data_IF_055492773200
#
_entry.id   IF_055492773200
#
_cell.length_a   1.000
_cell.length_b   1.000
_cell.length_c   1.000
_cell.angle_alpha   90.00
_cell.angle_beta   90.00
_cell.angle_gamma   90.00
#
_symmetry.space_group_name_H-M   'P 1'
#
loop_
_entity.id
_entity.type
_entity.pdbx_description
1 polymer ?
#
# COMPACT_ATOMS: atom_id res chain seq x y z
N UNK A 1 -30.09 -6.83 -12.89
CA UNK A 1 -30.27 -7.58 -11.61
C UNK A 1 -30.09 -7.03 -10.06
N UNK A 2 -31.64 -7.21 -10.06
CA UNK A 2 -31.74 -6.49 -8.62
C UNK A 2 -31.13 -7.37 -7.32
N UNK A 3 -30.21 -6.22 -6.48
CA UNK A 3 -29.74 -6.97 -5.77
C UNK A 3 -30.52 -7.21 -4.78
N UNK A 4 -30.65 -8.40 -4.30
CA UNK A 4 -31.57 -9.12 -2.68
C UNK A 4 -31.39 -8.77 -1.57
N UNK A 5 -31.88 -8.01 -0.87
CA UNK A 5 -30.80 -8.02 0.68
C UNK A 5 -30.91 -9.70 1.04
N UNK A 6 -29.53 -9.79 1.68
CA UNK A 6 -29.83 -11.03 1.87
C UNK A 6 -29.15 -11.17 3.96
N UNK A 7 -29.27 -9.91 4.31
CA UNK A 7 -29.29 -10.04 5.74
C UNK A 7 -30.10 -9.64 6.23
N UNK A 8 -30.79 -9.80 7.79
CA UNK A 8 -32.04 -10.02 8.35
C UNK A 8 -32.63 -8.53 8.90
N UNK A 9 -31.67 -7.59 8.62
CA UNK A 9 -31.60 -6.40 8.52
C UNK A 9 -31.23 -5.46 7.60
N UNK A 10 -31.64 -5.99 6.84
CA UNK A 10 -31.02 -5.22 5.12
C UNK A 10 -29.79 -5.08 4.86
N UNK A 11 -29.22 -5.09 3.99
CA UNK A 11 -27.81 -4.94 3.29
C UNK A 11 -27.79 -6.10 2.18
N UNK A 12 -26.45 -6.31 1.56
CA UNK A 12 -26.10 -7.17 0.48
C UNK A 12 -25.27 -8.03 0.86
N UNK A 13 -24.52 -8.93 0.70
CA UNK A 13 -23.45 -10.14 0.98
C UNK A 13 -23.02 -10.34 -0.13
N UNK A 14 -22.24 -9.39 -0.47
CA UNK A 14 -21.40 -9.69 -2.37
C UNK A 14 -20.85 -10.97 -2.38
N UNK A 15 -20.98 -11.60 -3.10
CA UNK A 15 -20.05 -12.60 -4.08
C UNK A 15 -18.76 -12.84 -2.75
N UNK A 16 -17.85 -13.32 -2.59
CA UNK A 16 -16.65 -13.44 -2.63
C UNK A 16 -15.29 -13.34 -3.81
N UNK A 17 -15.86 -13.78 -4.57
CA UNK A 17 -14.80 -13.76 -5.84
C UNK A 17 -13.65 -14.71 -5.40
N UNK A 18 -13.90 -16.20 -4.38
CA UNK A 18 -12.56 -16.71 -4.01
C UNK A 18 -12.20 -18.07 -5.62
N UNK A 19 -13.26 -17.54 -6.30
CA UNK A 19 -13.13 -18.86 -7.57
C UNK A 19 -12.06 -18.24 -8.42
N UNK A 20 -11.76 -17.75 -8.24
CA UNK A 20 -10.74 -16.65 -9.19
C UNK A 20 -8.64 -17.64 -9.12
N UNK A 21 -9.30 -17.82 -7.55
CA UNK A 21 -7.51 -17.97 -6.99
C UNK A 21 -7.62 -19.11 -6.41
N UNK A 22 -8.80 -19.87 -6.01
CA UNK A 22 -8.43 -21.22 -5.48
C UNK A 22 -8.22 -22.10 -5.73
N UNK A 23 -7.28 -22.92 -6.94
CA UNK A 23 -6.78 -23.14 -7.61
C UNK A 23 -5.57 -23.00 -8.13
N UNK A 24 -5.34 -21.39 -8.00
CA UNK A 24 -3.84 -21.14 -8.33
C UNK A 24 -2.64 -21.71 -7.55
N UNK A 25 -1.72 -22.02 -7.68
CA UNK A 25 -0.18 -22.51 -6.91
C UNK A 25 0.29 -20.96 -6.08
N UNK A 26 0.68 -21.52 -5.09
CA UNK A 26 1.51 -20.11 -4.41
C UNK A 26 3.03 -19.98 -5.01
N UNK A 27 2.64 -18.46 -5.45
CA UNK A 27 4.34 -18.13 -6.18
C UNK A 27 4.49 -17.55 -5.13
N UNK A 28 6.08 -16.97 -5.42
CA UNK A 28 6.99 -16.07 -5.28
C UNK A 28 6.61 -15.04 -6.35
N UNK A 29 6.66 -13.61 -6.24
CA UNK A 29 6.43 -12.29 -7.48
C UNK A 29 7.83 -12.48 -7.11
N UNK A 30 8.14 -12.21 -8.25
CA UNK A 30 9.26 -11.59 -8.55
C UNK A 30 9.86 -10.29 -7.85
N UNK A 31 10.75 -9.28 -7.46
CA UNK A 31 10.78 -8.16 -7.01
C UNK A 31 10.99 -7.14 -8.43
N UNK A 32 9.60 -5.99 -8.66
CA UNK A 32 9.60 -4.98 -9.84
C UNK A 32 10.87 -4.46 -9.81
N UNK A 33 11.15 -4.16 -10.85
CA UNK A 33 12.30 -3.03 -10.72
C UNK A 33 12.05 -1.50 -10.79
N UNK A 34 11.52 -1.34 -10.20
CA UNK A 34 10.67 0.22 -10.08
C UNK A 34 9.76 0.14 -8.81
N UNK A 35 9.65 0.65 -7.74
CA UNK A 35 8.82 1.10 -6.49
C UNK A 35 8.66 1.96 -6.60
N UNK A 36 7.02 2.24 -6.58
CA UNK A 36 6.60 4.13 -6.30
C UNK A 36 6.44 3.95 -4.25
N UNK A 37 7.38 4.82 -3.79
CA UNK A 37 6.86 5.21 -2.02
C UNK A 37 6.21 6.39 -1.95
N UNK A 38 4.69 6.14 -1.31
CA UNK A 38 4.41 7.36 -1.51
C UNK A 38 4.55 8.10 -0.39
N UNK A 39 5.08 9.73 -0.23
CA UNK A 39 4.95 10.67 1.08
C UNK A 39 3.88 10.90 2.24
N UNK A 40 2.64 10.58 1.30
CA UNK A 40 1.06 10.67 1.36
C UNK A 40 0.47 9.80 2.00
N UNK A 41 0.87 8.22 2.05
CA UNK A 41 0.49 7.07 2.11
C UNK A 41 -0.43 6.97 4.06
N UNK A 42 -0.55 8.25 4.72
CA UNK A 42 -0.93 8.10 6.12
C UNK A 42 -2.40 9.07 6.00
N UNK A 43 -3.25 9.72 7.35
CA UNK A 43 -4.31 10.53 7.27
C UNK A 43 -3.57 11.68 7.04
N UNK A 44 -2.55 11.94 7.88
CA UNK A 44 -1.55 13.19 8.26
C UNK A 44 -0.89 13.83 6.94
N UNK A 45 -0.71 15.33 7.17
CA UNK A 45 0.33 15.91 6.30
C UNK A 45 1.26 15.28 5.42
N UNK A 46 1.40 15.28 3.90
CA UNK A 46 2.35 14.34 3.80
C UNK A 46 3.73 14.72 4.24
N UNK A 47 4.57 13.61 4.17
CA UNK A 47 5.81 13.70 4.89
C UNK A 47 6.59 14.33 4.34
N UNK A 48 7.60 15.32 4.84
CA UNK A 48 9.12 16.12 3.81
C UNK A 48 9.82 15.12 3.05
N UNK A 49 9.98 15.15 2.07
CA UNK A 49 11.63 14.34 1.33
C UNK A 49 12.41 14.75 2.29
N UNK A 50 13.15 13.53 2.69
CA UNK A 50 14.46 13.25 2.97
C UNK A 50 15.64 13.26 1.95
N UNK A 51 15.19 12.52 0.93
CA UNK A 51 16.35 12.48 -0.58
C UNK A 51 15.93 13.01 -1.72
N UNK A 52 16.78 13.39 -2.55
CA UNK A 52 16.85 13.92 -3.87
C UNK A 52 16.50 13.06 -4.70
N UNK A 53 16.27 13.34 -6.05
CA UNK A 53 16.27 12.41 -7.26
C UNK A 53 17.71 11.83 -7.37
N UNK A 54 18.12 10.58 -7.93
CA UNK A 54 19.33 9.97 -7.97
C UNK A 54 19.86 9.78 -6.89
N UNK A 55 19.23 10.12 -5.05
CA UNK A 55 20.27 9.50 -4.03
C UNK A 55 19.87 8.22 -3.47
N UNK A 56 21.05 7.12 -3.72
CA UNK A 56 21.07 5.84 -3.11
C UNK A 56 19.99 5.43 -1.57
N UNK A 57 19.16 4.97 -1.74
CA UNK A 57 18.56 4.29 -0.66
C UNK A 57 18.63 2.92 0.13
N UNK A 58 18.50 2.78 1.18
CA UNK A 58 18.92 1.41 2.02
C UNK A 58 17.64 0.87 2.69
N UNK A 59 17.32 -0.17 2.58
CA UNK A 59 15.71 -0.90 2.84
C UNK A 59 16.39 -0.45 4.26
N UNK A 60 14.66 0.18 4.76
CA UNK A 60 15.04 0.45 6.41
C UNK A 60 15.54 2.02 6.28
N UNK A 61 15.71 2.42 5.66
CA UNK A 61 16.37 4.21 5.36
C UNK A 61 14.83 4.91 5.84
N UNK A 62 15.21 6.02 6.46
CA UNK A 62 14.26 6.93 6.36
C UNK A 62 14.15 8.07 5.20
N UNK A 63 13.05 7.89 4.78
CA UNK A 63 12.95 9.11 3.21
C UNK A 63 12.43 10.04 3.08
N UNK A 64 11.43 9.88 4.23
CA UNK A 64 10.58 10.71 4.60
C UNK A 64 10.30 11.18 5.94
N UNK A 65 10.38 12.53 6.67
CA UNK A 65 9.89 13.38 7.72
C UNK A 65 8.70 12.83 8.03
N UNK A 66 8.21 12.63 8.93
CA UNK A 66 6.46 13.22 9.51
C UNK A 66 6.68 14.92 9.73
N UNK A 67 5.75 15.81 9.49
CA UNK A 67 5.20 16.94 9.65
C UNK A 67 4.02 17.31 10.12
N UNK A 68 3.84 18.52 10.51
CA UNK A 68 2.07 18.84 11.27
C UNK A 68 1.82 17.96 12.73
N UNK A 69 0.96 17.78 13.17
CA UNK A 69 -0.14 17.19 14.19
C UNK A 69 -0.43 15.43 13.76
N UNK A 70 -0.63 15.48 12.60
CA UNK A 70 -0.64 14.33 12.00
C UNK A 70 -0.23 13.80 10.97
N UNK A 71 0.88 12.45 10.86
CA UNK A 71 1.84 12.87 9.95
C UNK A 71 2.74 11.04 10.34
N UNK A 72 2.99 10.36 9.62
CA UNK A 72 4.44 9.31 10.12
C UNK A 72 5.40 9.54 9.33
N UNK A 73 6.76 8.92 9.47
CA UNK A 73 7.79 8.74 8.82
C UNK A 73 7.74 7.52 8.12
N UNK A 74 8.33 8.05 6.97
CA UNK A 74 8.38 6.96 5.81
C UNK A 74 9.65 6.65 5.59
N UNK A 75 9.36 5.06 5.26
CA UNK A 75 10.93 4.09 5.28
C UNK A 75 10.88 3.48 3.72
N UNK A 76 12.03 3.54 3.07
CA UNK A 76 12.39 2.66 1.90
C UNK A 76 11.94 1.20 2.22
N UNK A 77 11.62 0.23 1.46
CA UNK A 77 11.21 -0.88 1.76
C UNK A 77 12.57 -1.90 0.82
N UNK A 78 13.10 -0.97 0.29
CA UNK A 78 14.25 -1.65 -0.15
C UNK A 78 15.54 -0.99 -0.80
N UNK A 79 16.92 -1.56 -1.08
CA UNK A 79 18.07 -0.69 -1.15
C UNK A 79 17.66 -0.18 -2.82
N UNK A 80 17.64 1.06 -3.08
CA UNK A 80 17.31 1.69 -4.83
C UNK A 80 18.63 2.64 -5.18
N UNK A 81 18.14 3.61 -5.74
CA UNK A 81 18.43 5.07 -6.24
C UNK A 81 17.44 5.95 -6.66
#
# INVERSE_FOLDING_TARGET
>A
MQAVPTFRKGGVHPPDQKVFSREQEIVRLPMPGELVVALSQHLGAPAKPLKAKGDTVERGEKIGESVGFISADVHSPVNGT
#
